data_IF_934988288703
#
_entry.id   IF_934988288703
#
_cell.length_a   1.000
_cell.length_b   1.000
_cell.length_c   1.000
_cell.angle_alpha   90.00
_cell.angle_beta   90.00
_cell.angle_gamma   90.00
#
_symmetry.space_group_name_H-M   'P 1'
#
loop_
_entity.id
_entity.type
_entity.pdbx_description
1 polymer ?
#
# COMPACT_ATOMS: atom_id res chain seq x y z
N UNK A 1 -22.50 10.75 -28.57
CA UNK A 1 -21.81 11.42 -26.93
C UNK A 1 -22.02 10.25 -26.10
N UNK A 2 -23.66 10.20 -25.85
CA UNK A 2 -24.56 9.42 -25.34
C UNK A 2 -23.73 8.06 -25.18
N UNK A 3 -23.56 7.25 -26.55
CA UNK A 3 -23.06 5.62 -26.68
C UNK A 3 -21.86 5.33 -25.93
N UNK A 4 -21.01 6.40 -26.44
CA UNK A 4 -19.46 6.58 -25.72
C UNK A 4 -19.37 6.61 -24.55
N UNK A 5 -20.12 7.03 -23.83
CA UNK A 5 -20.28 7.32 -22.04
C UNK A 5 -21.06 6.45 -21.82
N UNK A 6 -21.89 5.73 -22.02
CA UNK A 6 -22.51 4.66 -21.55
C UNK A 6 -21.57 2.93 -21.90
N UNK A 7 -20.81 2.97 -23.03
CA UNK A 7 -19.55 2.12 -23.24
C UNK A 7 -18.18 2.36 -22.03
N UNK A 8 -18.39 3.82 -21.92
CA UNK A 8 -17.01 3.91 -20.96
C UNK A 8 -17.55 3.43 -19.64
N UNK A 9 -18.69 3.44 -18.98
CA UNK A 9 -19.17 3.26 -17.72
C UNK A 9 -19.23 1.88 -17.95
N UNK A 10 -19.71 1.17 -18.81
CA UNK A 10 -20.11 -0.48 -18.53
C UNK A 10 -18.82 -0.80 -18.50
N UNK A 11 -17.55 -0.44 -19.75
CA UNK A 11 -15.87 -0.89 -19.31
C UNK A 11 -15.45 -0.19 -17.91
N UNK A 12 -15.92 0.40 -17.11
CA UNK A 12 -15.59 0.84 -15.85
C UNK A 12 -16.08 -0.16 -14.60
N UNK A 13 -16.81 -0.52 -14.77
CA UNK A 13 -18.26 -1.24 -13.68
C UNK A 13 -18.11 -2.52 -13.68
N UNK A 14 -16.47 -3.39 -13.94
CA UNK A 14 -16.29 -4.36 -13.74
C UNK A 14 -15.96 -5.46 -12.47
N UNK A 15 -16.66 -5.93 -12.49
CA UNK A 15 -16.60 -7.05 -11.33
C UNK A 15 -15.30 -7.72 -10.74
N UNK A 16 -14.52 -8.08 -11.93
CA UNK A 16 -13.21 -8.75 -12.14
C UNK A 16 -12.04 -7.46 -11.15
N UNK A 17 -12.44 -6.19 -11.03
CA UNK A 17 -11.86 -5.39 -10.26
C UNK A 17 -11.83 -5.51 -8.84
N UNK A 18 -13.01 -5.99 -8.79
CA UNK A 18 -13.18 -6.32 -6.49
C UNK A 18 -12.60 -7.50 -6.62
N UNK A 19 -12.51 -8.63 -7.47
CA UNK A 19 -12.17 -10.10 -7.31
C UNK A 19 -10.50 -10.04 -7.48
N UNK A 20 -9.52 -9.12 -8.30
CA UNK A 20 -8.16 -9.07 -7.90
C UNK A 20 -7.85 -7.67 -6.93
N UNK A 21 -8.79 -7.02 -6.23
CA UNK A 21 -8.38 -6.09 -5.68
C UNK A 21 -8.23 -7.27 -3.91
N UNK A 22 -9.53 -8.22 -3.80
CA UNK A 22 -9.71 -9.32 -3.02
C UNK A 22 -8.35 -10.10 -3.04
N UNK A 23 -7.50 -10.50 -4.26
CA UNK A 23 -6.23 -11.55 -4.48
C UNK A 23 -4.87 -10.90 -3.84
N UNK A 24 -5.18 -9.24 -4.14
CA UNK A 24 -3.80 -8.78 -4.33
C UNK A 24 -3.65 -8.52 -2.55
N UNK A 25 -4.50 -8.32 -1.68
CA UNK A 25 -5.07 -8.25 -0.53
C UNK A 25 -4.89 -9.25 0.09
N UNK A 26 -5.02 -10.46 -0.26
CA UNK A 26 -4.64 -11.85 0.38
C UNK A 26 -3.03 -12.12 0.25
N UNK A 27 -2.57 -11.68 -1.01
CA UNK A 27 -1.07 -11.77 -1.11
C UNK A 27 -0.59 -10.59 -0.21
N UNK A 28 -0.79 -9.20 -0.37
CA UNK A 28 -0.09 -8.72 0.85
C UNK A 28 0.15 -9.00 1.97
N UNK A 29 -1.22 -9.13 2.79
CA UNK A 29 -1.78 -10.03 4.20
C UNK A 29 -0.87 -10.76 4.19
N UNK A 30 -0.15 -12.26 3.03
CA UNK A 30 0.45 -13.01 3.49
C UNK A 30 1.54 -12.55 3.45
N UNK A 31 2.26 -11.95 2.71
CA UNK A 31 3.72 -11.10 2.65
C UNK A 31 4.55 -10.38 3.95
N UNK A 32 3.03 -9.77 4.80
CA UNK A 32 3.74 -9.06 6.07
C UNK A 32 4.41 -9.55 6.76
N UNK A 33 3.70 -11.06 7.04
CA UNK A 33 4.45 -11.64 8.54
C UNK A 33 5.89 -12.21 8.41
N UNK A 34 6.00 -12.73 7.05
CA UNK A 34 7.77 -13.28 6.44
C UNK A 34 8.20 -11.80 6.90
N UNK A 35 7.72 -10.69 6.14
CA UNK A 35 8.56 -9.61 6.37
C UNK A 35 9.10 -9.02 7.23
N UNK A 36 7.83 -9.13 8.28
CA UNK A 36 7.93 -8.94 9.74
C UNK A 36 9.57 -9.72 10.57
N UNK A 37 9.24 -10.96 10.49
CA UNK A 37 10.34 -11.83 11.00
C UNK A 37 11.51 -11.72 10.46
N UNK A 38 11.77 -11.34 8.86
CA UNK A 38 12.82 -10.90 8.56
C UNK A 38 13.53 -9.58 9.15
N UNK A 39 12.73 -8.31 9.17
CA UNK A 39 13.01 -7.35 9.51
C UNK A 39 13.62 -7.45 11.10
N UNK A 40 12.67 -7.78 11.67
CA UNK A 40 13.10 -8.59 13.24
C UNK A 40 14.39 -9.10 13.47
N UNK A 41 14.69 -10.31 12.14
CA UNK A 41 16.15 -11.32 12.39
C UNK A 41 17.41 -9.84 12.28
N UNK A 42 16.98 -8.98 11.01
CA UNK A 42 17.89 -7.92 10.84
C UNK A 42 18.09 -7.15 12.07
N UNK A 43 16.86 -6.60 12.69
CA UNK A 43 17.18 -5.34 13.96
C UNK A 43 18.25 -6.09 15.08
N UNK A 44 17.81 -7.30 15.49
CA UNK A 44 18.07 -7.93 16.47
C UNK A 44 19.63 -8.61 16.32
N UNK A 45 20.62 -8.35 15.14
CA UNK A 45 21.77 -8.04 14.47
C UNK A 45 22.48 -7.01 14.43
N UNK A 46 21.60 -5.80 14.84
CA UNK A 46 22.60 -4.36 15.05
C UNK A 46 23.03 -4.35 16.14
N UNK A 47 24.28 -3.34 16.56
CA UNK A 47 24.81 -3.68 18.09
C UNK A 47 24.22 -2.70 18.58
N UNK A 48 23.74 -2.07 18.29
CA UNK A 48 23.09 -1.02 19.50
C UNK A 48 21.60 -1.99 20.08
N UNK A 49 21.04 -2.88 19.24
CA UNK A 49 19.50 -3.54 19.59
C UNK A 49 19.77 -4.09 21.12
N UNK A 50 20.55 -4.17 21.39
CA UNK A 50 21.12 -5.17 23.45
C UNK A 50 20.45 -3.88 23.90
N UNK A 51 20.80 -2.31 23.61
CA UNK A 51 20.63 -1.12 24.77
C UNK A 51 19.21 -0.91 24.67
N UNK A 52 18.59 -0.79 23.32
CA UNK A 52 17.41 -0.74 22.91
C UNK A 52 16.33 -2.04 23.95
N UNK A 53 16.72 -3.19 23.58
CA UNK A 53 15.88 -4.51 24.08
C UNK A 53 15.72 -3.90 25.51
N UNK A 54 17.14 -3.95 26.11
CA UNK A 54 17.30 -3.70 27.92
C UNK A 54 16.06 -2.90 27.95
N UNK A 55 16.53 -1.38 27.25
CA UNK A 55 15.41 -0.04 27.82
C UNK A 55 13.56 -0.54 27.80
N UNK A 56 13.38 -1.33 26.97
CA UNK A 56 12.16 -1.98 26.49
C UNK A 56 11.63 -2.74 27.87
N UNK A 57 12.44 -3.55 27.98
CA UNK A 57 12.12 -4.52 28.96
C UNK A 57 12.19 -3.87 30.37
N UNK A 58 13.13 -2.63 30.81
CA UNK A 58 12.67 -2.11 32.02
C UNK A 58 11.32 -1.40 31.98
N UNK A 59 11.48 -0.63 30.93
CA UNK A 59 9.58 0.22 30.85
C UNK A 59 8.75 -1.05 31.12
N UNK A 60 8.68 -2.34 30.11
CA UNK A 60 7.84 -3.21 30.45
C UNK A 60 7.27 -3.72 31.99
N UNK A 61 8.97 -4.18 32.31
CA UNK A 61 8.98 -4.48 33.74
C UNK A 61 8.77 -3.20 34.55
N UNK A 62 8.92 -2.32 34.89
CA UNK A 62 8.97 -1.66 35.82
C UNK A 62 7.16 -0.53 35.16
N UNK A 63 6.42 -0.47 34.11
CA UNK A 63 5.24 0.62 33.99
C UNK A 63 4.55 -0.70 33.79
N UNK A 64 4.48 -1.42 33.50
CA UNK A 64 3.03 -2.45 32.47
C UNK A 64 2.92 -3.97 33.18
N UNK A 65 3.22 -4.87 33.59
CA UNK A 65 3.53 -6.23 34.41
C UNK A 65 4.66 -6.45 35.51
N UNK A 66 4.30 -5.94 36.78
CA UNK A 66 5.52 -5.91 37.84
C UNK A 66 5.32 -7.61 37.95
N UNK A 67 4.28 -8.35 38.19
CA UNK A 67 3.95 -9.54 38.52
C UNK A 67 4.38 -10.97 37.15
N UNK A 68 4.95 -10.25 36.00
CA UNK A 68 5.19 -11.43 34.92
C UNK A 68 6.19 -11.02 34.08
N UNK A 69 7.06 -11.03 34.97
CA UNK A 69 8.52 -10.62 34.34
C UNK A 69 9.61 -11.73 33.98
N UNK A 70 9.22 -12.60 34.31
CA UNK A 70 10.07 -13.91 34.66
C UNK A 70 9.55 -14.63 33.08
N UNK A 71 7.86 -14.76 32.71
CA UNK A 71 7.31 -15.12 31.95
C UNK A 71 7.83 -14.32 30.44
N UNK A 72 7.50 -13.14 30.50
CA UNK A 72 7.95 -12.51 29.55
C UNK A 72 9.36 -11.93 29.24
N UNK A 73 10.55 -12.57 30.34
CA UNK A 73 12.00 -12.76 29.66
C UNK A 73 11.95 -14.16 29.28
N UNK A 74 11.59 -14.76 29.38
CA UNK A 74 11.79 -16.26 28.82
C UNK A 74 10.74 -16.28 27.38
N UNK A 75 9.88 -15.59 27.03
CA UNK A 75 9.49 -15.77 25.80
C UNK A 75 10.36 -14.83 25.07
N UNK A 76 11.07 -13.50 25.92
CA UNK A 76 11.81 -12.56 24.67
C UNK A 76 13.26 -13.30 24.44
N UNK A 77 13.63 -13.88 25.30
CA UNK A 77 14.76 -14.28 25.23
C UNK A 77 14.50 -15.87 24.06
N UNK A 78 13.92 -16.48 24.35
CA UNK A 78 13.42 -17.83 23.52
C UNK A 78 13.28 -17.14 21.92
N UNK A 79 12.55 -16.03 21.84
CA UNK A 79 12.58 -15.26 20.68
C UNK A 79 13.73 -14.76 19.99
N UNK A 80 14.41 -14.65 20.83
CA UNK A 80 16.05 -13.71 20.73
C UNK A 80 17.31 -14.98 20.12
N UNK A 81 16.63 -16.15 21.07
CA UNK A 81 17.65 -17.26 20.69
C UNK A 81 17.53 -17.86 19.80
N UNK A 82 16.17 -18.04 19.10
CA UNK A 82 15.85 -18.37 17.83
C UNK A 82 15.47 -17.78 16.64
N UNK A 83 15.86 -16.41 16.61
CA UNK A 83 16.12 -15.26 15.63
C UNK A 83 16.50 -15.44 14.06
N UNK A 84 17.22 -16.62 14.17
CA UNK A 84 17.97 -17.12 12.91
C UNK A 84 17.71 -18.20 12.39
N UNK A 85 16.85 -18.58 12.94
CA UNK A 85 16.03 -19.78 12.52
C UNK A 85 14.26 -19.15 11.75
N UNK A 86 13.84 -18.16 12.59
CA UNK A 86 12.79 -17.74 12.65
C UNK A 86 13.42 -16.52 11.12
N UNK A 87 14.33 -16.28 11.36
CA UNK A 87 15.09 -15.24 10.05
C UNK A 87 14.52 -16.14 8.68
N UNK A 88 15.67 -17.76 8.61
CA UNK A 88 15.98 -18.23 7.48
C UNK A 88 14.36 -19.07 6.72
N UNK A 89 13.43 -19.29 8.21
CA UNK A 89 11.91 -19.68 7.67
C UNK A 89 11.18 -18.00 7.16
N UNK A 90 11.61 -17.31 7.64
CA UNK A 90 10.85 -15.43 7.19
C UNK A 90 11.47 -15.84 5.91
N UNK A 91 12.97 -15.53 5.53
CA UNK A 91 13.31 -15.57 4.07
C UNK A 91 12.76 -16.48 2.94
N UNK A 92 12.56 -17.70 3.46
CA UNK A 92 12.40 -18.55 2.43
C UNK A 92 10.58 -18.16 2.07
N UNK A 93 9.77 -17.96 3.42
CA UNK A 93 8.43 -17.56 3.10
C UNK A 93 8.46 -16.23 2.24
N UNK A 94 9.30 -15.51 2.38
CA UNK A 94 9.12 -13.70 1.87
C UNK A 94 9.46 -14.13 0.34
N UNK A 95 10.40 -14.85 -0.35
CA UNK A 95 10.56 -15.61 -1.39
C UNK A 95 9.05 -16.20 -2.11
N UNK A 96 9.03 -17.24 -1.13
CA UNK A 96 7.32 -17.59 -1.78
C UNK A 96 6.63 -16.45 -1.97
N UNK A 97 5.96 -15.59 -0.84
CA UNK A 97 4.51 -15.13 -0.48
C UNK A 97 4.77 -13.45 -1.73
N UNK A 98 6.29 -13.20 -2.09
CA UNK A 98 6.52 -12.29 -2.93
C UNK A 98 6.68 -12.73 -4.39
N UNK A 99 7.26 -13.57 -4.61
CA UNK A 99 7.10 -14.38 -5.96
C UNK A 99 5.28 -14.22 -6.70
N UNK A 100 4.39 -14.95 -5.61
CA UNK A 100 3.54 -15.00 -5.41
C UNK A 100 2.25 -13.47 -5.81
N UNK A 101 2.93 -12.56 -5.12
CA UNK A 101 1.99 -11.38 -5.13
C UNK A 101 2.47 -10.70 -6.23
N UNK A 102 3.47 -10.84 -6.79
CA UNK A 102 3.92 -10.14 -8.05
C UNK A 102 3.81 -11.08 -9.51
N UNK A 103 3.31 -12.45 -9.13
CA UNK A 103 2.50 -13.19 -10.53
C UNK A 103 1.00 -12.76 -10.56
N UNK A 104 0.71 -12.30 -9.12
CA UNK A 104 -0.87 -12.11 -9.28
C UNK A 104 -0.95 -10.97 -9.76
N UNK A 105 -0.11 -9.52 -9.37
CA UNK A 105 -0.11 -8.13 -9.81
C UNK A 105 0.15 -8.21 -11.59
N UNK A 106 0.88 -9.40 -12.15
CA UNK A 106 1.38 -9.15 -13.27
C UNK A 106 0.19 -9.65 -14.46
N UNK A 107 -0.38 -10.91 -13.76
CA UNK A 107 -1.93 -11.40 -13.81
C UNK A 107 -2.70 -9.82 -13.85
N UNK A 108 -3.14 -9.57 -12.93
CA UNK A 108 -4.01 -8.13 -12.87
C UNK A 108 -3.62 -7.35 -13.79
N UNK A 109 -2.25 -7.17 -14.39
CA UNK A 109 -2.43 -5.60 -14.95
C UNK A 109 -2.22 -6.21 -16.69
N UNK A 110 -1.44 -7.04 -16.95
CA UNK A 110 -2.44 -7.98 -18.10
C UNK A 110 -3.58 -8.09 -18.38
N UNK A 111 -4.34 -8.13 -17.71
CA UNK A 111 -5.79 -8.31 -18.03
C UNK A 111 -6.62 -7.02 -17.92
N UNK A 112 -5.93 -6.06 -17.35
CA UNK A 112 -6.71 -4.66 -17.60
C UNK A 112 -5.67 -3.59 -18.51
N UNK A 113 -4.77 -4.35 -18.93
CA UNK A 113 -4.30 -3.74 -20.12
C UNK A 113 -4.21 -4.56 -21.05
N UNK A 114 -3.99 -4.05 -22.87
CA UNK A 114 -3.90 -4.72 -23.96
C UNK A 114 -3.07 -4.90 -24.63
N UNK A 115 -1.58 -4.53 -23.06
CA UNK A 115 -0.47 -4.84 -23.59
C UNK A 115 0.41 -6.43 -23.29
N UNK A 116 1.38 -6.48 -23.89
CA UNK A 116 1.79 -7.82 -23.65
C UNK A 116 2.85 -7.20 -22.31
N UNK A 117 2.29 -8.22 -21.43
CA UNK A 117 3.12 -8.25 -19.54
C UNK A 117 4.82 -8.56 -20.09
N UNK A 118 5.29 -7.87 -19.70
CA UNK A 118 6.84 -8.02 -19.83
C UNK A 118 7.00 -9.19 -18.68
N UNK A 119 8.49 -9.75 -18.95
CA UNK A 119 9.47 -10.94 -18.16
C UNK A 119 9.18 -11.03 -16.79
N UNK A 120 9.22 -11.84 -16.10
CA UNK A 120 9.72 -11.37 -14.12
C UNK A 120 10.70 -10.94 -14.12
N UNK A 121 11.72 -11.31 -15.09
CA UNK A 121 13.24 -11.35 -14.37
C UNK A 121 13.97 -9.32 -14.74
N UNK A 122 13.04 -9.63 -15.99
CA UNK A 122 13.91 -8.13 -16.59
C UNK A 122 13.37 -6.74 -16.07
N UNK A 123 12.71 -6.44 -15.16
CA UNK A 123 12.05 -5.52 -14.38
C UNK A 123 12.01 -5.64 -12.81
N UNK A 124 12.83 -6.47 -12.29
CA UNK A 124 13.17 -6.82 -10.86
C UNK A 124 13.51 -5.27 -10.05
N UNK A 125 14.45 -4.38 -10.74
CA UNK A 125 15.06 -3.60 -9.79
C UNK A 125 13.42 -2.55 -10.24
N UNK A 126 12.80 -2.52 -11.31
CA UNK A 126 11.47 -1.60 -11.21
C UNK A 126 10.36 -2.41 -9.86
N UNK A 127 10.52 -3.41 -9.92
CA UNK A 127 9.71 -3.91 -8.68
C UNK A 127 9.83 -3.85 -7.21
N UNK A 128 11.35 -3.64 -7.36
CA UNK A 128 12.08 -3.44 -6.40
C UNK A 128 11.91 -2.09 -5.06
N UNK A 129 11.87 -1.34 -6.68
CA UNK A 129 11.66 0.37 -6.17
C UNK A 129 10.25 0.25 -5.64
N UNK A 130 9.52 -0.56 -6.03
CA UNK A 130 7.86 -0.17 -5.56
C UNK A 130 7.53 -0.68 -4.11
N UNK A 131 8.20 -1.96 -3.88
CA UNK A 131 8.19 -2.36 -2.48
C UNK A 131 8.93 -1.86 -1.65
N UNK A 132 9.99 -0.71 -1.49
CA UNK A 132 10.53 0.16 -1.28
C UNK A 132 9.77 1.31 -1.01
N UNK A 133 9.49 2.03 -2.21
CA UNK A 133 8.92 3.29 -2.18
C UNK A 133 7.34 3.74 -1.46
N UNK A 134 6.65 2.52 -1.95
CA UNK A 134 5.11 2.68 -1.85
C UNK A 134 5.19 2.28 -0.25
N UNK A 135 5.76 1.56 0.68
CA UNK A 135 5.42 1.09 1.81
C UNK A 135 6.18 2.45 2.89
N UNK A 136 7.15 3.25 2.30
CA UNK A 136 8.15 4.56 3.13
C UNK A 136 7.50 5.14 2.57
N UNK A 137 6.96 5.89 1.73
CA UNK A 137 5.85 6.96 1.01
C UNK A 137 4.72 6.55 1.71
N UNK A 138 3.93 5.60 2.44
CA UNK A 138 2.77 5.43 2.86
C UNK A 138 2.95 6.12 4.39
N UNK A 139 4.43 5.09 4.81
CA UNK A 139 4.48 5.61 6.21
C UNK A 139 4.80 6.93 6.44
N UNK A 140 5.76 7.61 5.86
CA UNK A 140 5.92 9.73 5.41
C UNK A 140 4.83 9.98 5.72
N UNK A 141 3.76 9.77 4.59
CA UNK A 141 2.53 10.60 4.42
C UNK A 141 1.44 10.44 5.74
N UNK A 142 1.44 9.04 6.16
CA UNK A 142 0.92 8.51 7.52
C UNK A 142 1.58 9.49 9.03
N UNK A 143 2.85 9.52 8.84
CA UNK A 143 3.94 10.71 9.80
C UNK A 143 3.66 11.79 9.82
N UNK A 144 3.78 12.54 8.46
CA UNK A 144 3.25 13.86 8.03
C UNK A 144 1.51 14.15 8.71
N UNK A 145 1.42 13.26 7.98
CA UNK A 145 -0.94 13.40 8.37
C UNK A 145 -0.67 13.83 9.98
N UNK A 146 -0.33 12.75 10.76
CA UNK A 146 -0.13 12.75 12.19
C UNK A 146 0.47 14.33 12.78
N UNK A 147 1.57 14.44 11.99
CA UNK A 147 2.00 15.78 13.16
C UNK A 147 1.38 17.01 12.33
N UNK A 148 0.45 17.17 11.28
CA UNK A 148 0.17 18.31 10.91
C UNK A 148 -0.95 18.51 12.01
N UNK A 149 -1.65 17.43 11.85
CA UNK A 149 -2.89 17.31 12.85
C UNK A 149 -2.80 17.71 14.27
N UNK A 150 -1.64 17.60 14.82
CA UNK A 150 -0.92 17.65 16.29
C UNK A 150 -1.05 19.54 16.43
N UNK A 151 0.20 19.42 15.15
CA UNK A 151 0.42 21.30 14.98
C UNK A 151 -1.26 22.16 14.95
N UNK A 152 -2.11 22.04 13.49
CA UNK A 152 -3.62 22.48 13.65
C UNK A 152 -4.11 22.43 14.85
N UNK A 153 -4.37 21.66 16.16
CA UNK A 153 -4.78 21.20 17.26
C UNK A 153 -4.03 22.87 18.25
N UNK A 154 -2.73 22.90 18.11
CA UNK A 154 -1.77 23.50 18.91
C UNK A 154 -1.84 25.08 18.93
N UNK A 155 -1.81 25.64 17.58
CA UNK A 155 -1.91 26.98 17.01
C UNK A 155 -3.13 27.48 15.96
N UNK A 156 -3.59 28.53 16.19
CA UNK A 156 -4.42 29.57 15.87
C UNK A 156 -4.21 30.30 14.36
N UNK A 157 -2.78 29.90 14.38
CA UNK A 157 -2.07 30.84 12.81
C UNK A 157 -1.27 30.00 12.20
N UNK A 158 -1.33 29.76 10.76
CA UNK A 158 -0.35 30.33 9.69
C UNK A 158 -0.57 30.05 8.62
N UNK A 159 -0.54 31.12 7.54
CA UNK A 159 -0.94 30.73 5.97
C UNK A 159 0.27 29.71 5.35
N UNK A 160 1.62 29.75 5.97
CA UNK A 160 2.38 28.85 5.64
C UNK A 160 2.10 27.04 5.91
N UNK A 161 1.24 26.42 6.70
CA UNK A 161 0.82 25.81 7.41
C UNK A 161 -0.62 25.10 6.19
N UNK A 162 -0.82 25.98 5.44
CA UNK A 162 -2.01 25.83 3.91
C UNK A 162 -1.45 24.75 3.04
N UNK A 163 -0.17 25.00 2.53
CA UNK A 163 0.89 24.25 1.62
C UNK A 163 1.10 22.95 2.28
N UNK A 164 2.07 22.67 3.52
CA UNK A 164 2.12 21.69 3.81
C UNK A 164 0.85 20.35 3.94
N UNK A 165 -0.32 21.14 4.70
CA UNK A 165 -1.33 19.86 4.52
C UNK A 165 -1.83 19.13 3.37
N UNK A 166 -1.37 19.75 1.98
CA UNK A 166 -1.22 18.83 0.99
C UNK A 166 0.02 18.28 0.37
N UNK A 167 1.35 18.26 1.17
CA UNK A 167 2.50 17.14 1.20
C UNK A 167 1.82 15.93 1.17
N UNK A 168 1.64 15.50 2.61
CA UNK A 168 0.98 13.81 2.31
C UNK A 168 0.28 13.37 1.28
N UNK A 169 -0.46 14.37 0.55
CA UNK A 169 -1.21 13.89 -0.57
C UNK A 169 -0.70 14.36 -1.94
N UNK A 170 0.60 14.55 -2.08
CA UNK A 170 1.49 15.66 -3.10
C UNK A 170 2.43 13.93 -3.26
N UNK A 171 2.52 13.37 -2.23
CA UNK A 171 3.42 11.85 -1.84
C UNK A 171 2.57 10.81 -2.61
N UNK A 172 1.35 10.61 -1.75
CA UNK A 172 0.74 9.12 -2.64
C UNK A 172 0.37 10.06 -4.22
N UNK A 173 0.13 10.56 -4.53
CA UNK A 173 0.16 11.41 -5.76
C UNK A 173 1.31 10.50 -6.82
N UNK A 174 2.38 10.76 -6.47
CA UNK A 174 3.48 10.85 -7.22
C UNK A 174 4.07 9.40 -6.74
N UNK A 175 3.46 8.58 -5.85
CA UNK A 175 3.85 7.08 -5.38
C UNK A 175 2.78 6.29 -6.78
N UNK A 176 1.46 6.79 -6.75
CA UNK A 176 0.61 5.96 -7.71
C UNK A 176 0.87 6.06 -9.15
N UNK A 177 1.64 7.39 -9.19
CA UNK A 177 1.94 7.82 -10.68
C UNK A 177 3.27 7.05 -11.12
N UNK A 178 4.42 7.07 -10.56
CA UNK A 178 5.37 5.91 -10.57
C UNK A 178 5.04 4.82 -10.87
N UNK A 179 4.09 3.85 -9.82
CA UNK A 179 3.54 2.50 -9.89
C UNK A 179 3.13 2.26 -11.51
N UNK A 180 1.72 3.17 -12.01
CA UNK A 180 0.73 2.80 -12.79
C UNK A 180 2.47 3.21 -13.84
N UNK A 181 3.22 3.70 -13.96
CA UNK A 181 4.37 4.35 -15.25
C UNK A 181 5.21 2.79 -15.16
N UNK A 182 5.55 2.64 -14.17
CA UNK A 182 6.03 0.99 -13.96
C UNK A 182 5.34 -0.09 -14.35
N UNK A 183 3.97 0.21 -14.03
CA UNK A 183 3.62 -1.19 -14.53
C UNK A 183 3.42 -1.40 -15.98
N UNK A 184 3.49 -0.66 -16.62
CA UNK A 184 3.37 -0.43 -18.10
C UNK A 184 3.94 -0.27 -19.13
N UNK A 185 4.46 -1.60 -19.54
CA UNK A 185 5.60 -1.84 -20.39
C UNK A 185 5.56 -1.14 -21.65
N UNK A 186 4.83 -0.49 -22.08
CA UNK A 186 4.69 0.41 -23.55
C UNK A 186 4.70 2.06 -23.25
N UNK A 187 5.11 2.45 -24.19
CA UNK A 187 5.83 4.39 -24.43
C UNK A 187 3.75 4.87 -23.55
N UNK A 188 3.85 5.33 -23.12
CA UNK A 188 2.65 5.95 -22.37
C UNK A 188 2.77 7.59 -22.39
N UNK A 189 1.70 7.97 -22.38
CA UNK A 189 1.04 9.16 -22.11
C UNK A 189 1.04 9.99 -20.37
N UNK A 190 2.08 10.60 -20.45
CA UNK A 190 2.73 10.97 -19.02
C UNK A 190 1.43 11.80 -18.72
N UNK A 191 0.77 12.45 -19.13
CA UNK A 191 -0.33 13.41 -19.08
C UNK A 191 -1.71 12.61 -18.38
N UNK A 192 -1.69 11.03 -18.92
CA UNK A 192 -3.32 10.32 -18.68
C UNK A 192 -2.81 9.78 -17.45
N UNK A 193 -1.40 9.19 -17.22
CA UNK A 193 -0.65 8.68 -15.88
C UNK A 193 -0.95 9.88 -14.45
N UNK A 194 -0.49 11.27 -14.78
CA UNK A 194 -1.00 12.26 -13.87
C UNK A 194 -2.16 12.39 -13.35
N UNK A 195 -2.69 12.24 -14.42
CA UNK A 195 -4.34 12.33 -13.99
C UNK A 195 -5.32 11.70 -13.71
N UNK A 196 -4.94 10.17 -14.25
CA UNK A 196 -5.99 8.98 -14.00
C UNK A 196 -4.86 8.90 -11.70
N UNK A 197 -3.54 8.90 -11.42
CA UNK A 197 -3.60 9.05 -10.28
C UNK A 197 -3.57 9.90 -8.96
N UNK A 198 -3.69 11.36 -9.89
CA UNK A 198 -4.35 12.47 -9.29
C UNK A 198 -5.54 11.90 -8.55
N UNK A 199 -6.91 11.18 -9.79
CA UNK A 199 -8.41 11.13 -9.59
C UNK A 199 -7.80 9.73 -8.16
N UNK A 200 -6.85 9.09 -8.58
CA UNK A 200 -6.81 7.81 -7.44
C UNK A 200 -6.28 8.66 -6.20
N UNK A 201 -4.95 9.57 -6.24
CA UNK A 201 -4.85 9.55 -4.59
C UNK A 201 -6.09 10.69 -4.02
N UNK A 202 -6.93 11.22 -5.22
CA UNK A 202 -7.66 11.86 -4.22
C UNK A 202 -8.99 11.11 -3.31
N UNK A 203 -9.33 10.10 -4.28
CA UNK A 203 -10.10 8.72 -3.77
C UNK A 203 -9.71 8.36 -2.22
N UNK A 204 -8.16 7.74 -2.57
CA UNK A 204 -7.54 7.25 -1.54
C UNK A 204 -7.65 8.10 -0.45
N UNK A 205 -7.07 9.16 -0.18
CA UNK A 205 -7.21 10.39 0.62
C UNK A 205 -8.36 10.40 1.35
N UNK A 206 -9.28 10.64 0.72
CA UNK A 206 -10.76 10.51 1.48
C UNK A 206 -11.40 9.15 2.06
N UNK A 207 -10.99 8.39 1.16
CA UNK A 207 -10.94 7.24 1.92
C UNK A 207 -10.44 6.81 3.06
N UNK A 208 -9.33 7.38 2.88
CA UNK A 208 -8.41 7.63 4.21
C UNK A 208 -9.20 8.21 5.68
N UNK A 209 -9.09 9.61 5.51
CA UNK A 209 -10.28 10.07 6.67
C UNK A 209 -11.37 9.51 6.80
N UNK A 210 -12.39 8.80 5.92
CA UNK A 210 -13.22 8.07 6.17
C UNK A 210 -13.21 6.95 6.99
N UNK A 211 -11.90 5.93 6.59
CA UNK A 211 -11.84 4.98 7.30
C UNK A 211 -11.20 5.51 8.91
N UNK A 212 -10.51 6.56 9.36
CA UNK A 212 -9.95 6.82 10.43
C UNK A 212 -11.05 6.76 11.49
N UNK A 213 -12.26 7.49 10.29
CA UNK A 213 -13.34 8.35 11.13
C UNK A 213 -14.02 7.09 11.80
N UNK A 214 -14.17 6.43 10.81
CA UNK A 214 -14.59 5.43 11.07
C UNK A 214 -14.76 4.34 12.38
N UNK A 215 -13.18 3.98 12.12
CA UNK A 215 -12.40 3.10 13.09
C UNK A 215 -12.79 3.92 14.51
N UNK A 216 -12.33 5.53 14.63
CA UNK A 216 -12.12 5.89 15.81
C UNK A 216 -13.63 6.20 16.77
N UNK A 217 -14.81 6.31 15.44
CA UNK A 217 -15.95 6.91 15.99
C UNK A 217 -17.06 5.55 16.78
N UNK A 218 -16.74 4.57 15.95
CA UNK A 218 -17.32 3.48 15.82
C UNK A 218 -16.74 2.12 16.73
N UNK A 219 -17.19 2.16 18.07
CA UNK A 219 -16.29 1.28 18.95
C UNK A 219 -17.11 0.01 19.24
N UNK A 220 -18.20 -0.31 18.57
CA UNK A 220 -18.69 -1.38 18.61
C UNK A 220 -18.06 -2.75 18.23
N UNK A 221 -17.50 -2.72 17.53
CA UNK A 221 -16.38 -3.68 16.58
C UNK A 221 -15.47 -4.10 17.56
N UNK A 222 -14.79 -3.07 18.33
CA UNK A 222 -13.92 -2.98 18.63
C UNK A 222 -14.21 -3.54 20.76
N UNK A 223 -15.57 -3.24 20.38
CA UNK A 223 -16.03 -3.82 21.71
C UNK A 223 -16.62 -5.87 22.13
N UNK A 224 -17.18 -6.08 20.70
CA UNK A 224 -17.70 -7.39 20.41
C UNK A 224 -15.76 -8.06 19.96
N UNK A 225 -15.15 -8.06 19.76
CA UNK A 225 -14.01 -8.58 18.81
C UNK A 225 -12.82 -8.24 19.82
N UNK A 226 -12.26 -7.05 20.17
CA UNK A 226 -11.52 -6.47 21.37
C UNK A 226 -10.19 -6.54 20.12
N UNK A 227 -8.82 -6.86 20.61
CA UNK A 227 -7.52 -6.86 19.80
C UNK A 227 -7.76 -7.56 18.76
N UNK A 228 -8.99 -8.49 18.14
CA UNK A 228 -8.60 -9.11 16.99
C UNK A 228 -9.17 -7.95 15.98
N UNK A 229 -10.08 -6.76 16.28
CA UNK A 229 -11.25 -6.10 14.96
C UNK A 229 -9.72 -5.20 14.50
N UNK A 230 -7.98 -5.19 15.24
CA UNK A 230 -7.16 -4.46 14.67
C UNK A 230 -6.96 -5.08 12.79
N UNK A 231 -7.14 -6.66 13.62
CA UNK A 231 -6.74 -7.27 11.68
C UNK A 231 -7.71 -6.96 11.10
N UNK A 232 -8.71 -7.20 11.60
CA UNK A 232 -10.07 -7.16 10.68
C UNK A 232 -10.32 -5.95 9.99
N UNK A 233 -10.11 -4.81 10.57
CA UNK A 233 -9.59 -3.34 10.04
C UNK A 233 -8.81 -2.96 9.42
N UNK A 234 -7.29 -3.91 9.35
CA UNK A 234 -6.62 -3.60 8.55
C UNK A 234 -6.53 -4.48 7.47
N UNK A 235 -7.43 -5.40 7.50
CA UNK A 235 -7.49 -6.44 6.22
C UNK A 235 -8.45 -5.65 5.43
N UNK A 236 -9.53 -4.75 5.92
CA UNK A 236 -10.80 -4.08 5.06
C UNK A 236 -9.57 -2.79 4.72
N UNK A 237 -8.90 -2.24 5.01
CA UNK A 237 -7.92 -1.03 4.94
C UNK A 237 -7.40 -1.10 3.73
N UNK A 238 -6.33 -2.47 3.46
CA UNK A 238 -5.83 -3.33 2.07
C UNK A 238 -6.98 -3.35 1.05
N UNK A 239 -7.81 -3.90 1.15
CA UNK A 239 -9.10 -4.52 0.12
C UNK A 239 -9.49 -2.78 -0.22
N UNK A 240 -9.79 -2.14 0.55
CA UNK A 240 -10.42 -0.81 0.05
C UNK A 240 -9.40 0.19 -0.72
N UNK A 241 -7.61 -0.36 -0.22
CA UNK A 241 -6.88 0.52 -1.08
C UNK A 241 -6.35 -0.35 -2.38
N UNK A 242 -6.65 -1.58 -2.46
CA UNK A 242 -6.99 -2.33 -3.41
C UNK A 242 -7.59 -1.86 -4.70
N UNK A 243 -8.96 -1.90 -4.15
CA UNK A 243 -10.05 -0.98 -5.01
C UNK A 243 -9.47 0.33 -5.38
N UNK A 244 -9.60 0.89 -4.97
CA UNK A 244 -9.34 2.61 -5.05
C UNK A 244 -8.07 2.48 -6.36
N UNK A 245 -6.40 1.64 -5.95
CA UNK A 245 -6.08 1.75 -7.33
C UNK A 245 -6.27 1.03 -8.09
N UNK A 246 -6.81 0.03 -8.49
CA UNK A 246 -7.46 -0.50 -9.46
C UNK A 246 -8.23 0.07 -10.10
N UNK A 247 -9.18 0.69 -9.69
CA UNK A 247 -9.64 1.49 -10.67
C UNK A 247 -9.29 2.95 -11.08
N UNK A 248 -8.68 3.34 -10.39
CA UNK A 248 -7.22 4.53 -11.01
C UNK A 248 -6.73 4.06 -11.85
N UNK A 249 -6.12 3.04 -11.90
CA UNK A 249 -5.41 2.17 -12.85
C UNK A 249 -6.38 2.14 -14.51
N UNK A 250 -7.48 1.39 -13.96
CA UNK A 250 -8.42 1.24 -15.51
C UNK A 250 -8.87 2.39 -15.88
N UNK A 251 -8.95 3.86 -15.32
CA UNK A 251 -9.31 4.77 -15.84
C UNK A 251 -8.47 5.86 -16.85
N UNK A 252 -7.00 4.52 -16.26
CA UNK A 252 -5.68 5.14 -17.17
C UNK A 252 -5.26 4.43 -18.36
N UNK A 253 -5.93 2.71 -18.44
CA UNK A 253 -6.42 2.23 -19.51
C UNK A 253 -7.26 2.71 -20.33
N UNK A 254 -8.51 2.96 -20.18
CA UNK A 254 -9.21 3.73 -20.88
C UNK A 254 -9.16 4.91 -21.47
N UNK A 255 -8.50 5.38 -20.94
CA UNK A 255 -7.93 6.97 -21.53
C UNK A 255 -6.69 6.89 -22.71
N UNK A 256 -6.25 5.83 -22.39
CA UNK A 256 -4.97 5.79 -23.46
C UNK A 256 -5.70 4.95 -24.23
N UNK A 257 -6.24 3.75 -24.11
CA UNK A 257 -7.08 2.90 -25.30
C UNK A 257 -7.70 4.23 -26.44
N UNK A 258 -8.61 5.01 -25.63
CA UNK A 258 -9.52 5.86 -26.35
C UNK A 258 -8.39 7.04 -27.59
N UNK A 259 -7.25 7.17 -27.07
CA UNK A 259 -6.35 8.48 -27.11
C UNK A 259 -5.69 7.33 -28.92
N UNK A 260 -5.10 6.26 -28.25
CA UNK A 260 -4.69 5.44 -29.57
C UNK A 260 -5.76 4.65 -30.68
N UNK A 261 -6.89 4.64 -30.48
CA UNK A 261 -7.88 4.43 -31.32
C UNK A 261 -8.33 5.83 -32.23
N UNK A 262 -8.70 7.03 -31.53
CA UNK A 262 -8.35 8.48 -32.36
C UNK A 262 -7.35 8.68 -33.45
N UNK A 263 -6.15 8.24 -33.17
CA UNK A 263 -5.18 8.60 -34.28
C UNK A 263 -4.78 7.47 -34.47
N UNK A 264 -5.32 6.06 -34.74
CA UNK A 264 -5.48 5.24 -35.90
C UNK A 264 -6.70 5.73 -36.75
N UNK A 265 -7.56 6.21 -36.50
CA UNK A 265 -8.56 6.74 -37.12
C UNK A 265 -8.00 8.16 -38.03
N UNK A 266 -7.54 8.97 -37.65
CA UNK A 266 -7.01 9.91 -38.02
C UNK A 266 -6.25 9.15 -39.70
N UNK A 267 -5.10 8.53 -39.33
CA UNK A 267 -4.47 8.55 -40.14
C UNK A 267 -5.02 7.53 -41.16
N UNK A 268 -6.58 6.31 -40.71
CA UNK A 268 -6.47 5.75 -42.08
C UNK A 268 -7.53 6.66 -42.67
N UNK A 269 -8.22 7.71 -42.32
CA UNK A 269 -9.01 8.67 -43.10
C UNK A 269 -8.37 9.83 -43.33
N UNK A 270 -7.07 9.70 -43.80
CA UNK A 270 -6.16 10.80 -44.13
C UNK A 270 -5.57 10.20 -45.50
N UNK A 271 -5.33 9.37 -45.88
CA UNK A 271 -5.59 8.45 -47.20
C UNK A 271 -6.82 8.40 -47.90
#
# INVERSE_FOLDING_TARGET
MIKKIKDFYNKFYDRDLVHFAASLSFYTMLSIIPLLLLSFTIFTQLPSFEEYLDRIKSFIFESLLPSHQEIISQYLEQFLSNSLNLGLIGFVAIIFSTTAFFDNYKYVVKKLTTSSASGFWQDFSKYWTLITLAPLGLGLSFYLTAKFQILLNQTELTKWINLAIFLPYIIIWVIFAIVYKISINKQTSNKFILFSSFITSLAWNGSKFAFIKYTFYNKTYTSIYGSFSILLFFLLWIYISWIIFLYGFKIYTLLDEKNGNETKNWEQNSY
#
